data_IF_659126223228
#
_entry.id   IF_659126223228
#
_cell.length_a   1.000
_cell.length_b   1.000
_cell.length_c   1.000
_cell.angle_alpha   90.00
_cell.angle_beta   90.00
_cell.angle_gamma   90.00
#
_symmetry.space_group_name_H-M   'P 1'
#
loop_
_entity.id
_entity.type
_entity.pdbx_description
1 polymer ?
#
# COMPACT_ATOMS: atom_id res chain seq x y z
N UNK A 1 24.19 12.69 -35.36
CA UNK A 1 23.30 11.81 -34.75
C UNK A 1 22.79 13.31 -33.96
N UNK A 2 21.34 13.37 -34.49
CA UNK A 2 20.09 14.30 -33.89
C UNK A 2 19.96 13.62 -32.43
N UNK A 3 19.95 14.66 -31.77
CA UNK A 3 18.97 13.87 -30.39
C UNK A 3 17.80 14.13 -30.38
N UNK A 4 16.70 13.20 -30.06
CA UNK A 4 15.57 13.13 -30.36
C UNK A 4 15.00 14.29 -29.59
N UNK A 5 13.73 15.14 -29.69
CA UNK A 5 13.46 16.40 -28.86
C UNK A 5 12.93 15.87 -27.68
N UNK A 6 13.29 16.43 -26.44
CA UNK A 6 13.11 16.93 -25.31
C UNK A 6 11.03 16.95 -24.96
N UNK A 7 10.43 16.02 -25.10
CA UNK A 7 8.61 16.70 -24.32
C UNK A 7 8.76 17.44 -23.46
N UNK A 8 8.91 18.11 -23.90
CA UNK A 8 8.33 19.30 -23.08
C UNK A 8 6.90 18.91 -21.68
N UNK A 9 7.10 19.49 -20.44
CA UNK A 9 6.19 19.13 -19.38
C UNK A 9 4.99 19.59 -19.89
N UNK A 10 3.94 18.90 -19.67
CA UNK A 10 2.27 19.35 -19.63
C UNK A 10 2.22 19.63 -18.22
N UNK A 11 1.47 20.63 -17.87
CA UNK A 11 0.64 21.45 -16.85
C UNK A 11 0.30 19.97 -16.16
N UNK A 12 1.02 19.84 -14.41
CA UNK A 12 0.71 18.61 -14.17
C UNK A 12 -0.76 18.30 -14.02
N UNK A 13 -1.49 18.93 -13.47
CA UNK A 13 -3.14 18.12 -13.11
C UNK A 13 -3.32 17.87 -14.81
N UNK A 14 -3.33 18.06 -15.60
CA UNK A 14 -3.48 17.80 -17.50
C UNK A 14 -2.80 16.00 -17.62
N UNK A 15 -1.20 15.97 -16.92
CA UNK A 15 -0.80 15.01 -17.23
C UNK A 15 -1.27 14.29 -16.04
N UNK A 16 -0.96 14.08 -14.85
CA UNK A 16 -1.94 13.06 -14.19
C UNK A 16 -3.22 12.72 -14.60
N UNK A 17 -4.18 13.72 -15.32
CA UNK A 17 -4.84 12.76 -15.88
C UNK A 17 -5.12 12.34 -17.33
N UNK A 18 -4.13 12.94 -18.30
CA UNK A 18 -3.77 12.10 -18.91
C UNK A 18 -3.36 10.16 -18.53
N UNK A 19 -2.46 10.44 -17.78
CA UNK A 19 -2.13 8.92 -17.10
C UNK A 19 -3.42 8.43 -16.54
N UNK A 20 -4.03 8.82 -15.38
CA UNK A 20 -5.91 8.18 -15.34
C UNK A 20 -6.05 7.08 -16.50
N UNK A 21 -6.25 8.07 -17.71
CA UNK A 21 -7.38 7.65 -18.69
C UNK A 21 -6.38 6.39 -19.51
N UNK A 22 -5.33 6.48 -19.53
CA UNK A 22 -4.15 6.06 -20.47
C UNK A 22 -4.47 4.38 -19.57
N UNK A 23 -4.02 4.23 -18.01
CA UNK A 23 -4.17 3.23 -17.58
C UNK A 23 -5.64 2.89 -17.35
N UNK A 24 -6.75 3.68 -17.30
CA UNK A 24 -8.06 2.78 -17.21
C UNK A 24 -8.39 2.12 -18.45
N UNK A 25 -7.62 2.74 -19.85
CA UNK A 25 -7.92 2.01 -21.03
C UNK A 25 -7.05 1.05 -21.25
N UNK A 26 -5.93 0.81 -20.82
CA UNK A 26 -5.12 -0.55 -20.39
C UNK A 26 -5.92 -1.68 -19.53
N UNK A 27 -6.87 -1.18 -18.48
CA UNK A 27 -7.20 -2.19 -17.79
C UNK A 27 -8.55 -2.75 -18.06
N UNK A 28 -9.49 -1.60 -18.56
CA UNK A 28 -10.79 -1.77 -19.53
C UNK A 28 -10.63 -2.89 -20.72
N UNK A 29 -9.15 -2.78 -21.11
CA UNK A 29 -9.00 -3.52 -22.43
C UNK A 29 -8.19 -5.13 -21.98
N UNK A 30 -7.67 -5.28 -20.89
CA UNK A 30 -7.68 -6.47 -20.12
C UNK A 30 -8.31 -7.07 -19.47
N UNK A 31 -9.71 -6.41 -19.51
CA UNK A 31 -10.96 -7.34 -19.17
C UNK A 31 -11.66 -6.75 -17.84
N UNK A 32 -11.14 -5.41 -17.49
CA UNK A 32 -11.37 -4.95 -15.64
C UNK A 32 -12.92 -4.44 -16.32
N UNK A 33 -13.55 -4.14 -15.57
CA UNK A 33 -14.52 -3.66 -15.65
C UNK A 33 -14.71 -2.17 -15.38
N UNK A 34 -15.37 -1.27 -16.18
CA UNK A 34 -15.24 0.08 -16.75
C UNK A 34 -14.76 0.90 -14.98
N UNK A 35 -16.36 0.37 -14.08
CA UNK A 35 -15.90 0.96 -12.74
C UNK A 35 -15.31 0.42 -12.03
N UNK A 36 -14.30 -0.51 -11.95
CA UNK A 36 -13.32 -0.80 -11.11
C UNK A 36 -12.53 0.13 -12.06
N UNK A 37 -12.03 0.26 -13.06
CA UNK A 37 -11.25 0.99 -13.72
C UNK A 37 -10.94 2.75 -13.03
N UNK A 38 -11.86 2.84 -13.12
CA UNK A 38 -12.41 4.36 -12.83
C UNK A 38 -11.65 4.44 -10.78
N UNK A 39 -12.15 3.29 -10.19
CA UNK A 39 -11.30 3.35 -8.78
C UNK A 39 -9.81 2.91 -8.84
N UNK A 40 -9.67 1.62 -9.42
CA UNK A 40 -8.01 1.45 -9.51
C UNK A 40 -6.98 3.04 -10.11
N UNK A 41 -7.04 3.41 -10.98
CA UNK A 41 -6.12 3.85 -11.92
C UNK A 41 -6.12 5.08 -10.79
N UNK A 42 -7.00 6.03 -10.71
CA UNK A 42 -7.11 6.70 -9.81
C UNK A 42 -6.05 6.91 -8.47
N UNK A 43 -6.18 5.64 -7.52
CA UNK A 43 -5.59 5.34 -6.72
C UNK A 43 -4.33 4.76 -6.42
N UNK A 44 -3.74 4.21 -7.92
CA UNK A 44 -2.31 4.15 -7.90
C UNK A 44 -1.64 5.03 -8.59
N UNK A 45 -2.39 6.33 -8.98
CA UNK A 45 -1.79 7.86 -9.63
C UNK A 45 -1.50 8.33 -7.90
N UNK A 46 -2.54 8.31 -7.11
CA UNK A 46 -2.26 8.95 -6.02
C UNK A 46 -1.23 8.30 -5.23
N UNK A 47 -0.95 7.05 -5.17
CA UNK A 47 0.55 6.53 -4.70
C UNK A 47 1.10 7.38 -4.57
N UNK A 48 1.85 7.49 -6.38
CA UNK A 48 3.05 8.16 -7.29
C UNK A 48 2.66 9.52 -6.51
N UNK A 49 1.79 10.30 -6.54
CA UNK A 49 1.49 11.64 -5.69
C UNK A 49 2.02 11.68 -4.92
N UNK A 50 1.70 10.91 -4.07
CA UNK A 50 2.29 10.75 -2.21
C UNK A 50 3.75 10.06 -2.03
N UNK A 51 4.21 9.93 -3.38
CA UNK A 51 5.70 9.27 -3.36
C UNK A 51 5.87 8.13 -2.98
N UNK A 52 4.75 6.62 -3.12
CA UNK A 52 5.21 5.57 -2.66
C UNK A 52 5.18 4.91 -4.55
N UNK A 53 6.15 5.70 -5.11
CA UNK A 53 6.63 4.86 -6.40
C UNK A 53 6.38 3.51 -6.93
N UNK A 54 6.94 2.60 -5.94
CA UNK A 54 6.56 1.42 -5.83
C UNK A 54 5.57 0.52 -5.83
N UNK A 55 4.38 0.91 -5.26
CA UNK A 55 3.07 1.11 -5.42
C UNK A 55 1.98 1.83 -6.11
N UNK A 56 2.43 2.09 -7.01
CA UNK A 56 1.76 3.37 -7.44
C UNK A 56 1.66 2.29 -8.87
N UNK A 57 1.44 3.77 -9.94
CA UNK A 57 1.71 2.77 -11.27
C UNK A 57 2.63 2.03 -11.72
N UNK A 58 3.93 1.74 -11.25
CA UNK A 58 4.51 0.55 -11.12
C UNK A 58 4.22 -0.81 -11.26
N UNK A 59 3.02 -0.61 -10.17
CA UNK A 59 2.37 -2.36 -10.25
C UNK A 59 0.90 -2.18 -11.44
N UNK A 60 1.26 -1.48 -12.70
CA UNK A 60 0.03 -1.93 -13.47
C UNK A 60 0.43 -2.38 -14.44
N UNK A 61 1.95 -3.02 -14.97
CA UNK A 61 2.37 -4.14 -15.70
C UNK A 61 2.19 -5.50 -15.33
N UNK A 62 2.20 -5.88 -13.85
CA UNK A 62 1.66 -6.95 -12.66
C UNK A 62 0.36 -7.22 -13.38
N UNK A 63 -0.64 -6.25 -12.82
CA UNK A 63 -1.95 -6.04 -12.67
C UNK A 63 -2.33 -6.53 -14.02
N UNK A 64 -2.07 -6.14 -15.13
CA UNK A 64 -2.18 -6.23 -16.51
C UNK A 64 -1.90 -7.62 -16.58
N UNK A 65 -0.75 -8.78 -16.47
CA UNK A 65 -0.33 -9.97 -16.53
C UNK A 65 -1.13 -10.73 -15.91
N UNK A 66 -1.91 -10.01 -14.42
CA UNK A 66 -2.48 -10.45 -13.45
C UNK A 66 -3.97 -10.88 -14.05
N UNK A 67 -4.38 -9.84 -15.26
CA UNK A 67 -5.87 -9.95 -15.44
C UNK A 67 -5.79 -10.79 -16.67
N UNK A 68 -4.68 -10.84 -17.64
CA UNK A 68 -4.95 -11.68 -18.67
C UNK A 68 -4.69 -13.26 -18.72
N UNK A 69 -3.78 -13.58 -17.51
CA UNK A 69 -3.93 -14.89 -16.74
C UNK A 69 -4.53 -15.10 -15.66
N UNK A 70 -5.66 -14.52 -15.29
CA UNK A 70 -6.68 -15.41 -14.83
C UNK A 70 -6.30 -15.01 -12.88
N UNK A 71 -4.83 -14.69 -12.41
CA UNK A 71 -4.58 -14.58 -11.10
C UNK A 71 -5.25 -13.56 -10.92
N UNK A 72 -5.38 -12.55 -11.27
CA UNK A 72 -6.67 -11.07 -10.70
C UNK A 72 -7.81 -11.10 -11.63
N UNK A 73 -8.78 -11.07 -10.85
CA UNK A 73 -10.41 -10.76 -11.22
C UNK A 73 -10.15 -8.87 -11.88
N UNK A 74 -11.13 -8.90 -13.13
CA UNK A 74 -11.28 -7.68 -13.07
C UNK A 74 -13.28 -7.62 -13.33
N UNK A 75 -13.42 -8.52 -12.52
CA UNK A 75 -15.10 -8.80 -13.00
C UNK A 75 -15.59 -9.14 -11.65
N UNK A 76 -17.31 -8.83 -11.29
CA UNK A 76 -17.91 -9.71 -10.12
C UNK A 76 -18.00 -8.79 -8.93
N UNK A 77 -18.44 -9.12 -8.15
CA UNK A 77 -18.39 -9.05 -6.73
C UNK A 77 -17.86 -9.91 -5.79
N UNK A 78 -17.25 -9.30 -4.37
CA UNK A 78 -17.05 -10.63 -3.62
C UNK A 78 -18.41 -11.32 -2.79
N UNK A 79 -17.63 -12.17 -2.22
CA UNK A 79 -18.97 -12.92 -1.73
C UNK A 79 -18.92 -12.34 -0.47
N UNK A 80 -20.17 -12.08 0.51
CA UNK A 80 -20.21 -11.81 1.60
C UNK A 80 -20.47 -13.26 2.92
N UNK A 81 -19.26 -13.54 3.34
CA UNK A 81 -19.21 -14.54 4.05
C UNK A 81 -19.98 -14.54 5.23
N UNK A 82 -19.95 -13.20 6.47
CA UNK A 82 -20.57 -12.58 7.16
C UNK A 82 -20.83 -11.56 7.41
N UNK A 83 -22.09 -10.95 7.58
CA UNK A 83 -22.59 -9.86 8.31
C UNK A 83 -23.28 -9.49 9.16
N UNK A 84 -22.69 -8.56 10.47
CA UNK A 84 -23.44 -8.62 11.51
C UNK A 84 -23.59 -6.84 11.99
N UNK A 85 -24.16 -6.45 11.14
CA UNK A 85 -23.81 -4.94 10.84
C UNK A 85 -22.23 -4.30 11.09
N UNK A 86 -21.68 -3.85 12.30
CA UNK A 86 -20.65 -3.40 12.46
C UNK A 86 -18.85 -4.34 11.87
N UNK A 87 -19.34 -5.86 11.64
CA UNK A 87 -18.86 -6.37 11.40
C UNK A 87 -18.59 -7.11 10.44
N UNK A 88 -17.93 -7.57 9.11
CA UNK A 88 -18.48 -7.73 7.72
C UNK A 88 -17.00 -8.52 7.57
N UNK A 89 -17.44 -9.77 6.59
CA UNK A 89 -15.86 -10.54 6.30
C UNK A 89 -16.61 -10.97 4.70
N UNK A 90 -15.59 -10.26 3.97
CA UNK A 90 -15.82 -10.73 2.28
C UNK A 90 -14.64 -11.96 1.96
N UNK A 91 -15.07 -12.62 0.82
CA UNK A 91 -14.13 -13.40 0.37
C UNK A 91 -14.20 -12.53 -0.97
N UNK A 92 -13.23 -11.95 -1.38
CA UNK A 92 -12.78 -11.26 -2.67
C UNK A 92 -12.66 -12.36 -3.88
N UNK A 93 -12.75 -13.33 -3.62
CA UNK A 93 -12.37 -14.46 -5.26
C UNK A 93 -11.12 -13.74 -5.79
N UNK A 94 -10.30 -12.74 -5.49
CA UNK A 94 -9.20 -12.41 -6.44
C UNK A 94 -9.56 -11.25 -7.04
N UNK A 95 -10.66 -10.58 -6.90
CA UNK A 95 -10.89 -9.68 -7.73
C UNK A 95 -9.77 -8.18 -7.24
N UNK A 96 -9.78 -7.42 -8.18
CA UNK A 96 -8.71 -6.08 -7.59
C UNK A 96 -8.41 -5.56 -6.43
N UNK A 97 -7.77 -5.81 -5.76
CA UNK A 97 -7.72 -5.62 -4.09
C UNK A 97 -7.85 -4.02 -3.95
N UNK A 98 -7.46 -3.09 -5.03
CA UNK A 98 -7.62 -1.70 -4.69
C UNK A 98 -8.69 -1.30 -4.85
N UNK A 99 -9.87 -1.97 -5.74
CA UNK A 99 -11.17 -1.78 -5.87
C UNK A 99 -12.25 -2.28 -4.54
N UNK A 100 -11.78 -3.68 -4.43
CA UNK A 100 -12.61 -4.23 -3.48
C UNK A 100 -12.19 -3.32 -1.74
N UNK A 101 -10.81 -2.95 -1.94
CA UNK A 101 -10.38 -1.94 -0.69
C UNK A 101 -11.39 -0.61 -0.56
N UNK A 102 -11.16 0.33 -1.43
CA UNK A 102 -12.66 1.13 -1.76
C UNK A 102 -13.26 0.99 -1.50
N UNK A 103 -14.02 0.25 -1.89
CA UNK A 103 -15.61 -0.14 -1.71
C UNK A 103 -15.95 -0.52 -0.67
N UNK A 104 -15.08 -1.36 0.07
CA UNK A 104 -14.79 -1.93 1.89
C UNK A 104 -14.82 -0.68 2.82
N UNK A 105 -14.35 0.65 1.90
CA UNK A 105 -13.99 1.50 2.92
C UNK A 105 -15.21 2.21 2.90
N UNK A 106 -15.82 2.48 1.37
CA UNK A 106 -16.99 3.25 1.64
C UNK A 106 -18.02 2.55 2.37
N UNK A 107 -18.18 1.45 2.16
CA UNK A 107 -19.53 0.64 3.51
C UNK A 107 -19.33 0.85 4.85
N UNK A 108 -17.52 0.63 5.27
CA UNK A 108 -17.33 0.81 6.46
C UNK A 108 -17.71 2.82 6.84
N UNK A 109 -17.18 3.00 6.19
CA UNK A 109 -17.59 4.59 6.51
C UNK A 109 -19.47 5.12 6.92
N UNK A 110 -19.90 4.54 5.62
CA UNK A 110 -21.41 4.38 6.22
C UNK A 110 -22.02 3.81 7.40
N UNK A 111 -21.23 2.55 7.44
CA UNK A 111 -21.51 1.76 8.65
C UNK A 111 -20.97 2.29 10.07
N UNK A 112 -19.90 2.95 10.22
CA UNK A 112 -19.38 3.82 11.33
C UNK A 112 -20.24 4.49 11.91
N UNK A 113 -20.65 5.95 10.88
CA UNK A 113 -21.49 6.47 11.53
C UNK A 113 -23.06 6.50 11.73
N UNK A 114 -23.17 4.98 11.74
CA UNK A 114 -24.26 4.87 12.41
C UNK A 114 -24.04 3.70 13.79
N UNK A 115 -22.85 3.31 13.42
CA UNK A 115 -22.78 2.32 14.63
C UNK A 115 -21.18 2.68 15.30
N UNK A 116 -20.61 3.99 15.25
CA UNK A 116 -19.66 3.86 16.25
C UNK A 116 -18.02 3.44 15.62
N UNK A 117 -18.36 2.07 15.04
CA UNK A 117 -17.14 1.30 14.44
C UNK A 117 -17.81 0.58 13.36
N UNK A 118 -16.87 0.28 12.62
CA UNK A 118 -17.07 -0.89 11.32
C UNK A 118 -15.49 -1.48 11.20
N UNK A 119 -15.62 -2.83 11.06
CA UNK A 119 -14.65 -3.32 10.54
C UNK A 119 -14.73 -4.55 9.53
N UNK A 120 -14.05 -4.43 8.53
CA UNK A 120 -14.34 -5.37 7.06
C UNK A 120 -12.62 -6.31 7.33
N UNK A 121 -13.12 -7.13 7.68
CA UNK A 121 -12.42 -7.81 7.04
C UNK A 121 -12.20 -9.25 5.51
N UNK A 122 -11.43 -8.72 4.89
CA UNK A 122 -11.71 -9.63 3.24
C UNK A 122 -9.96 -10.71 3.09
N UNK A 123 -10.68 -11.79 2.56
CA UNK A 123 -9.78 -12.67 1.94
C UNK A 123 -10.05 -13.02 0.88
N UNK A 124 -8.94 -13.74 0.11
CA UNK A 124 -8.67 -13.72 -1.25
C UNK A 124 -8.51 -12.23 -2.08
N UNK A 125 -8.59 -11.36 -1.24
CA UNK A 125 -7.67 -10.29 -2.35
C UNK A 125 -7.24 -10.15 -3.29
N UNK A 126 -7.13 -9.25 -4.52
CA UNK A 126 -6.26 -8.92 -5.06
C UNK A 126 -5.10 -8.00 -4.48
N UNK A 127 -3.98 -7.61 -4.88
CA UNK A 127 -3.01 -6.98 -4.72
C UNK A 127 -3.72 -5.34 -3.86
N UNK A 128 -3.65 -4.94 -3.00
CA UNK A 128 -3.98 -3.44 -2.61
C UNK A 128 -3.21 -2.12 -3.15
N UNK A 129 -2.15 -2.37 -3.52
CA UNK A 129 -1.14 -1.40 -3.90
C UNK A 129 -0.56 -0.29 -2.26
N UNK A 130 -0.55 0.81 -2.69
CA UNK A 130 -0.30 1.74 -1.52
C UNK A 130 -1.48 2.17 -0.50
N UNK A 131 -1.49 1.50 0.88
CA UNK A 131 -2.53 1.75 1.86
C UNK A 131 -2.66 3.32 2.03
N UNK A 132 -1.49 3.89 2.05
CA UNK A 132 -1.47 5.50 2.26
C UNK A 132 -2.40 6.12 1.14
N UNK A 133 -2.59 5.79 0.02
CA UNK A 133 -3.55 6.20 -0.98
C UNK A 133 -5.10 6.07 -0.16
N UNK A 134 -5.47 5.14 0.89
CA UNK A 134 -6.46 4.90 0.84
C UNK A 134 -6.97 5.94 2.05
N UNK A 135 -5.94 6.48 2.38
CA UNK A 135 -6.29 7.19 4.02
C UNK A 135 -7.70 8.19 4.03
N UNK A 136 -6.77 9.03 3.16
CA UNK A 136 -7.43 10.50 2.99
C UNK A 136 -9.15 9.85 2.58
N UNK A 137 -9.95 8.55 2.25
CA UNK A 137 -11.09 8.75 2.29
C UNK A 137 -11.62 8.30 3.10
N UNK A 138 -11.24 8.47 4.39
CA UNK A 138 -12.05 8.32 6.02
C UNK A 138 -11.74 9.84 6.54
N UNK A 139 -10.09 9.85 6.63
CA UNK A 139 -10.41 11.16 7.17
C UNK A 139 -10.67 12.45 6.94
N UNK A 140 -10.89 12.63 5.45
CA UNK A 140 -12.01 13.70 4.88
C UNK A 140 -13.13 13.78 5.31
N UNK A 141 -13.50 12.87 6.00
CA UNK A 141 -15.10 12.76 6.92
C UNK A 141 -15.23 12.92 7.96
N UNK A 142 -14.08 13.21 8.59
CA UNK A 142 -13.30 13.84 10.11
C UNK A 142 -13.21 11.68 11.06
N UNK A 143 -13.38 10.72 10.07
CA UNK A 143 -13.33 9.47 10.62
C UNK A 143 -11.61 8.76 10.87
N UNK A 144 -11.74 8.08 11.92
CA UNK A 144 -10.39 7.58 12.04
C UNK A 144 -10.26 6.25 11.17
N UNK A 145 -8.99 5.88 10.66
CA UNK A 145 -9.02 5.03 9.63
C UNK A 145 -8.12 3.72 9.96
N UNK A 146 -8.43 2.74 10.14
CA UNK A 146 -7.12 1.50 10.28
C UNK A 146 -7.00 1.15 9.22
N UNK A 147 -5.93 0.54 8.19
CA UNK A 147 -5.59 -0.91 7.39
C UNK A 147 -4.61 -1.68 7.13
N UNK A 148 -4.91 -2.78 7.26
CA UNK A 148 -3.37 -3.90 7.24
C UNK A 148 -3.86 -4.77 5.98
N UNK A 149 -2.75 -5.07 5.44
CA UNK A 149 -2.57 -6.49 4.88
C UNK A 149 -1.81 -7.20 4.42
N UNK A 150 -1.84 -8.61 4.82
CA UNK A 150 -0.78 -9.80 4.49
C UNK A 150 -1.04 -10.49 3.14
N UNK A 151 -0.05 -11.20 2.52
CA UNK A 151 -0.38 -12.27 1.55
C UNK A 151 0.13 -13.92 2.14
N UNK A 152 -1.05 -14.45 1.95
CA UNK A 152 -0.65 -16.06 2.74
C UNK A 152 0.17 -17.25 1.81
N UNK A 153 0.55 -16.38 0.54
CA UNK A 153 1.67 -17.41 -0.67
C UNK A 153 2.70 -16.54 -0.59
N UNK A 154 3.35 -15.61 -0.26
CA UNK A 154 4.47 -14.89 -0.30
C UNK A 154 5.03 -14.85 1.34
N UNK A 155 6.33 -15.55 1.49
CA UNK A 155 7.04 -15.45 2.32
C UNK A 155 8.85 -14.57 2.63
N UNK A 156 8.89 -13.77 2.84
CA UNK A 156 10.44 -12.95 2.73
C UNK A 156 10.87 -12.53 4.05
N UNK A 157 9.95 -12.70 4.76
CA UNK A 157 10.15 -11.71 6.24
C UNK A 157 10.49 -13.25 7.34
N UNK A 158 11.89 -13.19 8.21
CA UNK A 158 11.80 -14.16 9.05
C UNK A 158 11.21 -13.52 10.31
N UNK A 159 10.72 -14.66 11.44
CA UNK A 159 10.64 -14.25 12.79
C UNK A 159 11.91 -13.76 13.09
N UNK A 160 11.95 -12.91 14.48
CA UNK A 160 13.39 -12.72 15.60
C UNK A 160 13.73 -13.95 15.89
N UNK A 161 14.82 -13.73 15.16
CA UNK A 161 15.88 -14.98 16.07
C UNK A 161 15.97 -15.92 15.09
N UNK A 162 15.20 -15.99 14.13
CA UNK A 162 15.00 -16.95 12.96
C UNK A 162 15.70 -16.75 11.83
N UNK A 163 16.17 -18.04 10.55
CA UNK A 163 16.81 -17.64 9.45
C UNK A 163 15.91 -18.09 8.36
N UNK A 164 14.87 -18.44 8.44
CA UNK A 164 13.82 -18.62 7.45
C UNK A 164 12.60 -17.54 7.27
N UNK A 165 12.47 -17.09 6.24
CA UNK A 165 10.88 -16.65 6.16
C UNK A 165 9.42 -17.37 6.62
N UNK A 166 8.56 -16.72 7.58
CA UNK A 166 7.42 -17.34 7.50
C UNK A 166 6.46 -16.10 7.29
N UNK A 167 6.20 -14.94 7.15
CA UNK A 167 5.50 -14.39 6.32
C UNK A 167 5.81 -12.70 5.92
N UNK A 168 5.12 -12.15 4.96
CA UNK A 168 5.39 -10.81 4.14
C UNK A 168 5.96 -9.79 5.29
N UNK A 169 6.18 -8.45 4.42
CA UNK A 169 6.38 -7.09 5.14
C UNK A 169 5.34 -6.59 6.17
N UNK A 170 3.68 -7.78 6.14
CA UNK A 170 2.85 -6.78 6.73
C UNK A 170 2.57 -5.80 6.48
N UNK A 171 2.26 -4.48 5.98
CA UNK A 171 1.93 -3.33 6.14
C UNK A 171 0.84 -2.92 6.78
N UNK A 172 1.10 -1.97 7.70
CA UNK A 172 -0.51 -1.21 8.35
C UNK A 172 -0.46 0.20 8.39
N UNK A 173 -1.37 0.36 8.32
CA UNK A 173 -1.56 1.99 7.41
C UNK A 173 -2.99 2.74 8.41
N UNK A 174 -2.32 4.17 9.33
CA UNK A 174 -3.60 5.01 10.10
C UNK A 174 -3.48 5.93 9.48
N UNK A 175 -4.88 6.56 9.69
CA UNK A 175 -5.20 7.99 9.14
C UNK A 175 -6.43 8.70 10.16
N UNK A 176 -5.43 9.80 10.97
CA UNK A 176 -5.86 10.23 11.76
C UNK A 176 -6.11 11.37 11.85
N UNK A 177 -7.41 11.83 11.80
CA UNK A 177 -7.92 13.35 11.27
C UNK A 177 -7.43 14.59 12.76
N UNK A 178 -7.18 15.77 12.28
CA UNK A 178 -6.50 16.91 12.84
C UNK A 178 -7.35 17.92 12.82
N UNK A 179 -6.89 18.92 13.05
CA UNK A 179 -8.08 20.40 12.96
C UNK A 179 -7.04 20.60 11.51
N UNK A 180 -5.89 20.46 11.23
CA UNK A 180 -4.95 20.49 9.88
C UNK A 180 -5.04 19.51 9.14
N UNK A 181 -3.68 19.46 8.60
CA UNK A 181 -3.65 18.06 7.43
C UNK A 181 -3.74 16.78 8.36
N UNK A 182 -4.35 15.68 8.17
CA UNK A 182 -4.36 14.31 8.66
C UNK A 182 -2.86 13.79 8.95
N UNK A 183 -2.93 12.87 10.01
CA UNK A 183 -1.37 12.26 10.41
C UNK A 183 -1.49 11.03 9.26
N UNK A 184 -0.96 10.13 8.37
CA UNK A 184 -0.65 9.70 7.50
C UNK A 184 0.12 8.29 7.50
N UNK A 185 -0.04 7.81 8.68
CA UNK A 185 0.76 6.45 8.89
C UNK A 185 0.59 5.32 8.03
N UNK A 186 2.18 4.69 7.15
CA UNK A 186 2.16 4.07 6.64
C UNK A 186 3.51 3.05 7.01
N UNK A 187 3.66 2.11 7.37
CA UNK A 187 4.80 1.54 7.56
C UNK A 187 4.51 -0.44 7.92
N UNK A 188 5.21 -1.19 7.00
CA UNK A 188 5.72 -2.55 7.11
C UNK A 188 5.91 -2.78 8.99
N UNK A 189 5.79 -4.21 9.26
CA UNK A 189 6.36 -4.86 10.11
C UNK A 189 7.64 -5.16 10.18
N UNK A 190 8.34 -5.01 8.60
CA UNK A 190 9.34 -5.44 8.60
C UNK A 190 10.60 -3.96 8.36
N UNK A 191 11.90 -4.25 7.88
CA UNK A 191 12.45 -3.10 7.90
C UNK A 191 12.76 -2.49 6.48
N UNK A 192 12.25 -2.96 5.38
CA UNK A 192 12.25 -2.58 4.35
C UNK A 192 11.48 -3.85 3.70
N UNK A 193 10.95 -3.44 2.45
CA UNK A 193 10.14 -4.02 0.99
C UNK A 193 10.50 -4.85 0.79
N UNK A 194 9.59 -5.48 0.09
CA UNK A 194 9.98 -6.39 -1.34
C UNK A 194 10.84 -5.75 -2.49
N UNK A 195 9.73 -4.96 -2.85
CA UNK A 195 9.67 -3.46 -3.76
C UNK A 195 10.93 -2.80 -3.52
N UNK A 196 11.45 -2.42 -2.49
CA UNK A 196 12.74 -1.91 -2.13
C UNK A 196 13.95 -2.79 -2.57
N UNK A 197 13.92 -3.71 -2.48
CA UNK A 197 14.91 -4.99 -2.01
C UNK A 197 15.21 -5.18 -3.61
N UNK A 198 14.14 -5.76 -3.79
CA UNK A 198 14.01 -6.22 -5.53
C UNK A 198 15.13 -4.78 -6.25
N UNK A 199 14.13 -3.92 -6.73
CA UNK A 199 14.62 -2.15 -6.91
C UNK A 199 16.20 -1.88 -6.84
N UNK A 200 16.95 -1.95 -5.64
CA UNK A 200 18.16 -2.27 -5.52
C UNK A 200 18.81 -3.15 -6.13
N UNK A 201 18.42 -4.32 -5.73
CA UNK A 201 19.20 -5.69 -6.37
C UNK A 201 19.35 -5.33 -8.02
N UNK A 202 17.69 -5.12 -8.79
CA UNK A 202 18.41 -5.06 -9.94
C UNK A 202 19.34 -3.73 -10.85
N UNK A 203 19.25 -2.80 -9.87
CA UNK A 203 20.17 -1.48 -9.66
C UNK A 203 21.94 -1.81 -8.99
N UNK A 204 21.56 -2.93 -8.83
CA UNK A 204 23.20 -3.47 -8.18
C UNK A 204 23.58 -2.34 -6.94
N UNK A 205 22.66 -2.11 -5.95
CA UNK A 205 22.80 -1.00 -5.29
C UNK A 205 22.61 -1.42 -3.71
N UNK A 206 23.66 -0.97 -2.95
CA UNK A 206 23.06 -2.07 -1.53
C UNK A 206 21.71 -1.09 -0.70
N UNK A 207 21.71 -1.79 0.25
CA UNK A 207 20.41 -0.98 1.24
C UNK A 207 21.43 -0.25 2.35
N UNK A 208 20.54 0.68 2.98
CA UNK A 208 21.05 2.33 3.55
C UNK A 208 21.48 1.41 4.99
N UNK A 209 21.41 0.01 5.28
CA UNK A 209 21.84 -0.09 6.08
C UNK A 209 21.81 -1.84 6.67
N UNK A 210 21.95 -2.64 7.45
CA UNK A 210 21.50 -3.85 7.73
C UNK A 210 20.21 -4.16 7.54
N UNK A 211 19.54 -4.58 7.00
CA UNK A 211 18.23 -5.07 6.77
C UNK A 211 17.34 -5.95 6.16
N UNK A 212 18.55 -6.64 5.71
CA UNK A 212 18.32 -8.37 5.44
C UNK A 212 19.21 -9.19 6.42
N UNK A 213 19.33 -10.38 5.88
CA UNK A 213 20.24 -11.41 6.46
C UNK A 213 20.06 -12.74 5.51
N UNK A 214 21.37 -12.74 5.13
CA UNK A 214 21.28 -14.38 4.24
C UNK A 214 21.31 -15.40 4.99
N UNK A 215 21.26 -16.70 4.70
CA UNK A 215 20.20 -18.31 4.95
C UNK A 215 21.46 -18.35 6.58
N UNK A 216 22.32 -18.36 6.90
CA UNK A 216 23.03 -18.57 7.88
C UNK A 216 22.43 -17.41 9.35
N UNK A 217 21.97 -16.54 9.31
CA UNK A 217 21.43 -15.35 9.63
C UNK A 217 22.53 -14.26 10.33
N UNK A 218 22.93 -13.80 9.30
CA UNK A 218 24.24 -12.95 9.30
C UNK A 218 23.61 -12.04 8.46
N UNK A 219 23.71 -10.77 9.25
CA UNK A 219 22.60 -9.03 8.91
C UNK A 219 23.84 -8.94 7.61
N UNK A 220 23.54 -7.83 6.32
CA UNK A 220 23.56 -7.71 5.49
C UNK A 220 23.00 -6.89 5.22
N UNK A 221 23.74 -5.76 4.50
CA UNK A 221 23.37 -4.68 3.23
C UNK A 221 23.19 -4.77 2.06
N UNK A 222 23.37 -6.38 2.04
CA UNK A 222 23.42 -6.57 -0.15
C UNK A 222 22.16 -7.23 -0.29
N UNK A 223 21.45 -6.79 -0.75
CA UNK A 223 19.72 -7.28 -1.43
C UNK A 223 20.44 -8.68 -2.23
N UNK A 224 21.26 -8.71 -3.05
CA UNK A 224 21.28 -10.14 -3.74
C UNK A 224 21.45 -11.36 -2.48
N UNK A 225 21.36 -11.58 -0.95
CA UNK A 225 21.29 -12.85 0.01
C UNK A 225 19.69 -12.84 -0.79
N UNK A 226 18.60 -11.78 -0.71
CA UNK A 226 17.29 -12.63 -0.89
C UNK A 226 17.24 -13.39 -2.25
N UNK A 227 18.19 -13.52 -3.28
CA UNK A 227 17.88 -14.13 -4.36
C UNK A 227 18.76 -15.19 -4.46
N UNK A 228 20.06 -15.78 -3.21
CA UNK A 228 20.86 -17.04 -3.03
C UNK A 228 19.73 -18.31 -2.94
N UNK A 229 20.19 -19.19 -3.16
CA UNK A 229 20.16 -20.47 -3.15
C UNK A 229 20.76 -21.12 -1.74
N UNK A 230 20.43 -21.61 -0.61
CA UNK A 230 19.22 -21.19 0.06
C UNK A 230 18.75 -19.43 0.18
N UNK A 231 17.67 -19.10 -0.17
CA UNK A 231 17.62 -17.49 -0.16
C UNK A 231 17.83 -16.88 1.51
N UNK A 232 18.14 -16.21 1.69
CA UNK A 232 18.23 -15.00 3.14
C UNK A 232 16.91 -14.41 3.28
N UNK A 233 16.38 -13.48 3.62
CA UNK A 233 15.34 -12.71 4.13
C UNK A 233 15.44 -11.56 4.84
N UNK A 234 14.49 -9.98 4.88
CA UNK A 234 14.37 -9.42 5.32
C UNK A 234 13.75 -9.24 6.88
N UNK A 235 14.72 -8.49 7.14
CA UNK A 235 14.39 -8.27 8.68
C UNK A 235 13.27 -7.28 9.52
N UNK A 236 13.21 -8.15 10.23
CA UNK A 236 11.64 -7.34 11.12
C UNK A 236 12.00 -5.67 11.39
N UNK A 237 10.96 -4.95 11.48
CA UNK A 237 11.35 -3.46 12.10
C UNK A 237 12.39 -3.64 13.63
N UNK A 238 13.85 -2.64 13.73
CA UNK A 238 14.44 -2.53 14.86
C UNK A 238 15.50 -3.99 14.27
N UNK A 239 15.69 -4.45 13.70
CA UNK A 239 16.90 -5.52 12.90
C UNK A 239 17.24 -6.35 13.64
N UNK A 240 18.66 -6.09 13.85
CA UNK A 240 19.24 -7.45 14.73
C UNK A 240 18.88 -7.59 16.51
N UNK A 241 18.73 -6.27 16.32
CA UNK A 241 18.78 -5.88 17.91
C UNK A 241 17.41 -5.55 18.78
N UNK A 242 16.46 -4.89 17.44
CA UNK A 242 15.31 -5.11 18.31
C UNK A 242 14.08 -5.67 17.52
N UNK A 243 14.61 -6.32 16.88
CA UNK A 243 13.53 -7.29 15.88
C UNK A 243 12.31 -8.17 16.38
N UNK A 244 12.77 -8.46 17.46
CA UNK A 244 11.06 -8.43 18.49
C UNK A 244 10.03 -7.70 18.18
N UNK A 245 10.02 -6.22 18.36
CA UNK A 245 9.36 -4.99 17.92
C UNK A 245 8.26 -5.50 16.92
N UNK A 246 8.86 -5.56 15.70
CA UNK A 246 8.71 -5.76 14.44
C UNK A 246 7.82 -7.25 14.46
N UNK A 247 8.37 -8.09 14.67
CA UNK A 247 7.79 -9.17 14.68
C UNK A 247 6.79 -9.29 15.79
N UNK A 248 6.44 -8.98 16.97
CA UNK A 248 5.23 -8.70 17.40
C UNK A 248 4.22 -8.20 16.52
N UNK A 249 4.69 -6.86 16.04
CA UNK A 249 3.78 -6.32 14.90
C UNK A 249 3.41 -7.17 14.05
N UNK A 250 3.89 -7.68 13.11
CA UNK A 250 4.31 -9.20 11.86
C UNK A 250 2.42 -9.94 13.03
N UNK A 251 3.02 -10.36 13.57
CA UNK A 251 1.83 -11.35 14.25
C UNK A 251 0.33 -10.59 14.40
N UNK A 252 0.58 -9.38 15.36
CA UNK A 252 -0.72 -8.92 15.26
C UNK A 252 -1.58 -8.47 13.58
N UNK A 253 -0.56 -8.36 12.78
CA UNK A 253 -1.10 -7.96 11.66
C UNK A 253 -1.95 -9.22 10.99
N UNK A 254 -1.18 -10.33 10.85
CA UNK A 254 -1.31 -12.01 10.57
C UNK A 254 -2.52 -12.44 11.61
N UNK A 255 -2.88 -11.70 12.52
CA UNK A 255 -3.74 -12.22 13.13
C UNK A 255 -5.23 -10.92 12.70
N UNK A 256 -4.82 -10.39 12.66
CA UNK A 256 -6.04 -9.16 12.17
C UNK A 256 -6.98 -9.32 10.61
N UNK A 257 -5.52 -9.77 9.91
CA UNK A 257 -5.79 -10.09 8.14
C UNK A 257 -6.36 -11.71 8.45
N UNK A 258 -5.07 -12.70 8.05
CA UNK A 258 -5.98 -13.81 7.67
C UNK A 258 -6.61 -14.02 9.03
N UNK A 259 -6.26 -14.32 10.60
CA UNK A 259 -6.40 -14.61 11.48
C UNK A 259 -8.18 -14.41 11.12
N UNK A 260 -9.13 -12.82 11.18
CA UNK A 260 -10.04 -12.78 11.07
C UNK A 260 -10.79 -13.14 9.88
N UNK A 261 -10.11 -13.02 8.62
CA UNK A 261 -10.92 -13.81 7.59
C UNK A 261 -10.59 -15.61 7.35
N UNK A 262 -10.20 -16.10 8.17
CA UNK A 262 -10.80 -17.45 8.39
C UNK A 262 -10.24 -18.07 7.02
N UNK A 263 -8.93 -17.30 6.38
CA UNK A 263 -8.28 -18.35 5.31
C UNK A 263 -6.50 -17.06 5.49
N UNK A 264 -5.37 -17.99 5.07
CA UNK A 264 -4.60 -17.60 5.10
C UNK A 264 -3.90 -19.05 5.26
N UNK A 265 -2.24 -18.83 5.93
CA UNK A 265 -0.68 -19.90 5.87
C UNK A 265 -1.34 -21.34 6.13
N UNK A 266 -2.54 -21.00 7.12
CA UNK A 266 -2.88 -22.60 7.30
C UNK A 266 -3.67 -23.57 6.01
N UNK A 267 -3.84 -22.91 5.09
CA UNK A 267 -4.85 -23.02 4.35
C UNK A 267 -4.13 -23.95 2.94
N UNK A 268 -3.85 -24.60 1.99
CA UNK A 268 -3.08 -24.98 1.19
C UNK A 268 -3.50 -23.76 0.19
N UNK A 269 -2.31 -23.31 -0.86
CA UNK A 269 -2.17 -22.56 -1.42
C UNK A 269 -2.74 -22.46 -2.78
N UNK A 270 -3.33 -21.91 -2.89
CA UNK A 270 -4.33 -21.22 -4.20
C UNK A 270 -3.84 -20.14 -5.00
N UNK A 271 -2.60 -19.88 -5.15
CA UNK A 271 -2.02 -18.73 -5.38
C UNK A 271 -1.65 -17.19 -4.63
N UNK A 272 -1.45 -16.02 -5.31
CA UNK A 272 -1.47 -15.16 -5.19
C UNK A 272 -2.73 -14.60 -4.81
N UNK A 273 -2.90 -14.10 -3.11
CA UNK A 273 -4.34 -13.44 -2.66
C UNK A 273 -4.22 -12.63 -1.25
N UNK A 274 -4.00 -11.77 -1.25
CA UNK A 274 -3.85 -10.83 0.00
C UNK A 274 -5.17 -11.20 0.92
N UNK A 275 -4.75 -11.12 2.04
CA UNK A 275 -5.55 -11.04 3.36
C UNK A 275 -5.61 -9.02 3.79
N UNK A 276 -7.14 -8.85 3.74
CA UNK A 276 -7.50 -7.61 4.28
C UNK A 276 -8.13 -7.09 5.50
N UNK A 277 -7.46 -6.36 6.34
CA UNK A 277 -8.44 -5.79 7.71
C UNK A 277 -8.61 -4.05 7.32
N UNK A 278 -9.47 -3.68 7.40
CA UNK A 278 -10.09 -2.40 7.59
C UNK A 278 -10.77 -2.02 8.66
N UNK A 279 -10.51 -0.94 9.45
CA UNK A 279 -11.46 -0.50 10.84
C UNK A 279 -11.69 1.09 10.01
N UNK A 280 -12.83 1.66 10.56
CA UNK A 280 -13.35 2.65 10.63
C UNK A 280 -13.98 2.71 11.99
N UNK A 281 -13.23 4.27 12.47
CA UNK A 281 -14.24 4.73 14.10
C UNK A 281 -14.57 6.03 13.77
N UNK A 282 -15.58 6.51 14.05
CA UNK A 282 -16.37 7.75 14.04
C UNK A 282 -16.14 8.26 15.75
N UNK A 283 -14.95 9.15 16.00
CA UNK A 283 -14.90 9.99 16.91
C UNK A 283 -16.36 10.54 17.96
N UNK A 284 -16.92 10.62 16.82
CA UNK A 284 -18.23 11.16 17.66
C UNK A 284 -19.18 10.02 18.59
N UNK A 285 -18.94 8.85 17.80
CA UNK A 285 -19.59 8.01 18.77
C UNK A 285 -18.54 7.71 20.44
N UNK A 286 -17.34 8.53 20.39
CA UNK A 286 -16.67 8.50 21.71
C UNK A 286 -16.76 9.76 22.53
N UNK A 287 -15.79 11.02 22.36
CA UNK A 287 -15.72 12.07 23.02
C UNK A 287 -16.25 12.64 22.20
N UNK A 288 -16.39 12.58 21.12
CA UNK A 288 -16.99 13.75 20.10
C UNK A 288 -15.79 14.21 18.96
N UNK A 289 -16.35 14.34 18.11
CA UNK A 289 -15.10 15.22 17.26
C UNK A 289 -14.08 16.00 17.38
N UNK A 290 -14.63 17.07 18.19
CA UNK A 290 -13.79 18.18 18.91
C UNK A 290 -13.18 17.97 19.48
N UNK A 291 -13.67 17.05 20.60
CA UNK A 291 -12.53 17.06 21.60
C UNK A 291 -11.67 16.22 21.16
N UNK A 292 -11.71 15.21 19.93
CA UNK A 292 -11.07 14.27 19.69
C UNK A 292 -9.54 14.69 18.57
N UNK A 293 -10.07 15.50 17.72
CA UNK A 293 -9.20 16.60 17.37
C UNK A 293 -8.49 17.73 17.72
N UNK A 294 -8.99 18.20 18.95
CA UNK A 294 -8.40 19.03 19.96
C UNK A 294 -6.82 17.97 20.11
N UNK A 295 -7.12 16.86 21.07
CA UNK A 295 -6.19 16.59 21.23
C UNK A 295 -5.22 15.89 20.15
N UNK A 296 -4.99 15.48 19.10
CA UNK A 296 -4.86 14.82 18.44
C UNK A 296 -3.94 15.96 17.75
N UNK A 297 -4.83 17.15 17.19
CA UNK A 297 -3.83 18.21 16.85
C UNK A 297 -2.72 19.02 17.79
N UNK A 298 -2.84 19.21 19.16
CA UNK A 298 -2.29 19.16 20.25
C UNK A 298 -0.91 18.64 20.32
N UNK A 299 -1.16 17.12 20.10
CA UNK A 299 -0.11 16.33 19.57
C UNK A 299 0.63 16.74 18.77
N UNK A 300 0.03 16.73 17.52
CA UNK A 300 0.91 16.77 16.30
C UNK A 300 2.21 18.27 16.33
N UNK A 301 1.31 19.59 16.79
CA UNK A 301 2.05 20.66 16.75
C UNK A 301 2.87 20.57 18.20
N UNK A 302 2.69 19.49 19.36
CA UNK A 302 3.77 19.55 19.95
C UNK A 302 5.06 18.68 19.41
N UNK A 303 4.79 17.85 19.03
CA UNK A 303 6.05 17.04 18.01
C UNK A 303 6.81 17.89 17.01
N UNK A 304 5.74 18.57 16.38
CA UNK A 304 6.66 19.71 15.42
C UNK A 304 7.03 20.94 16.01
N UNK A 305 6.93 21.08 17.12
CA UNK A 305 7.74 22.25 17.81
C UNK A 305 8.57 21.59 18.90
N UNK A 306 9.20 20.40 18.97
CA UNK A 306 10.00 19.80 19.28
C UNK A 306 11.10 20.55 18.61
N UNK A 307 12.19 21.30 19.66
CA UNK A 307 13.23 21.30 19.01
C UNK A 307 14.38 19.98 18.17
N UNK A 308 14.62 19.97 16.97
CA UNK A 308 15.17 19.32 16.33
C UNK A 308 16.77 18.66 16.24
N UNK A 309 16.43 17.18 16.39
CA UNK A 309 18.27 16.85 16.64
C UNK A 309 19.21 17.16 16.00
N UNK A 310 20.18 17.43 16.43
CA UNK A 310 21.62 17.45 15.49
C UNK A 310 21.28 16.61 13.91
N UNK A 311 21.19 17.62 12.72
CA UNK A 311 21.26 16.64 11.05
C UNK A 311 20.23 16.69 11.07
N UNK A 312 18.90 17.30 11.52
CA UNK A 312 17.51 16.82 11.19
C UNK A 312 16.97 18.78 10.64
N UNK A 313 16.39 19.44 10.08
CA UNK A 313 16.27 20.46 9.96
C UNK A 313 15.03 20.77 10.58
N UNK A 314 14.19 19.84 10.91
CA UNK A 314 12.79 19.57 11.71
C UNK A 314 12.54 18.23 12.11
N UNK A 315 11.65 18.52 13.13
CA UNK A 315 10.59 17.38 13.77
C UNK A 315 9.66 16.80 12.19
N UNK A 316 9.67 16.07 11.66
CA UNK A 316 8.45 15.74 10.61
C UNK A 316 7.75 14.61 10.88
N UNK A 317 6.25 15.03 10.87
CA UNK A 317 5.03 13.98 11.32
C UNK A 317 4.72 12.83 10.08
N UNK A 318 3.83 12.01 10.15
CA UNK A 318 3.60 10.87 9.60
C UNK A 318 2.41 11.82 8.40
N UNK A 319 2.98 11.43 7.54
CA UNK A 319 2.59 12.68 6.18
C UNK A 319 2.67 13.48 5.31
N UNK A 320 3.41 14.60 6.33
CA UNK A 320 4.10 15.67 6.13
C UNK A 320 4.54 15.69 4.71
N UNK A 321 5.57 14.39 4.31
CA UNK A 321 6.17 13.76 3.06
C UNK A 321 5.57 13.65 1.85
N UNK A 322 4.13 13.22 1.73
CA UNK A 322 3.55 12.81 1.40
C UNK A 322 2.68 14.00 1.06
N UNK A 323 2.54 14.99 1.17
CA UNK A 323 1.57 16.44 1.13
C UNK A 323 2.24 17.27 0.34
N UNK A 324 3.88 17.39 0.71
CA UNK A 324 4.93 17.63 0.45
C UNK A 324 5.10 17.69 -1.50
N UNK A 325 4.97 16.29 -1.53
CA UNK A 325 5.22 15.33 -2.67
C UNK A 325 4.23 15.29 -3.36
N UNK A 326 2.75 15.78 -3.19
CA UNK A 326 1.68 15.81 -3.76
C UNK A 326 1.83 17.15 -4.47
N UNK A 327 2.00 18.39 -3.42
CA UNK A 327 2.14 19.55 -4.54
C UNK A 327 3.08 19.89 -5.16
N UNK A 328 4.34 19.21 -4.93
CA UNK A 328 5.12 18.78 -6.24
C UNK A 328 5.12 18.57 -7.17
N UNK A 329 3.97 17.23 -7.29
CA UNK A 329 3.76 16.87 -8.23
C UNK A 329 2.74 17.66 -8.92
N UNK A 330 1.89 18.10 -8.35
CA UNK A 330 0.73 19.04 -9.06
C UNK A 330 1.57 20.41 -9.52
N UNK A 331 2.85 20.76 -9.58
CA UNK A 331 3.63 22.22 -9.86
C UNK A 331 4.42 21.29 -10.75
N UNK A 332 5.01 20.33 -10.85
CA UNK A 332 6.32 19.62 -11.82
C UNK A 332 5.84 18.39 -12.43
N UNK A 333 5.00 17.89 -12.45
CA UNK A 333 4.14 16.78 -13.08
C UNK A 333 4.34 15.66 -11.85
N UNK A 334 3.76 14.54 -12.24
CA UNK A 334 4.48 13.40 -11.90
C UNK A 334 5.76 12.29 -12.11
N UNK A 335 6.43 11.83 -10.85
CA UNK A 335 7.80 11.28 -11.28
C UNK A 335 6.87 9.90 -12.01
N UNK A 336 7.35 9.20 -13.08
CA UNK A 336 7.33 7.87 -13.22
C UNK A 336 8.36 7.11 -13.08
N UNK A 337 8.51 6.05 -12.76
CA UNK A 337 9.49 5.17 -12.38
C UNK A 337 9.98 4.92 -14.12
N UNK A 338 11.84 4.92 -14.07
CA UNK A 338 12.40 5.06 -14.76
C UNK A 338 12.11 3.19 -15.54
N UNK A 339 11.87 3.66 -16.64
CA UNK A 339 11.54 1.49 -17.24
C UNK A 339 10.10 1.46 -17.72
N UNK A 340 9.07 2.14 -16.85
CA UNK A 340 7.66 2.05 -16.82
C UNK A 340 7.23 2.14 -17.63
N UNK A 341 7.75 3.33 -19.14
CA UNK A 341 6.78 3.01 -20.38
C UNK A 341 7.36 2.19 -20.90
N UNK A 342 8.26 1.78 -21.19
CA UNK A 342 8.74 0.55 -21.94
C UNK A 342 8.10 -0.79 -21.33
N UNK A 343 7.82 -0.92 -19.94
CA UNK A 343 7.28 -1.93 -19.77
C UNK A 343 5.92 -2.16 -20.10
N UNK A 344 5.30 -0.91 -20.15
CA UNK A 344 3.87 -0.87 -20.54
C UNK A 344 3.54 -1.12 -22.32
N UNK A 345 4.37 -0.51 -22.85
CA UNK A 345 4.40 -0.50 -24.49
C UNK A 345 3.78 -1.81 -25.07
N UNK A 346 4.31 -2.96 -24.81
CA UNK A 346 3.97 -4.36 -24.96
C UNK A 346 2.48 -4.44 -24.88
N UNK A 347 1.63 -3.80 -23.89
CA UNK A 347 0.08 -3.48 -23.69
C UNK A 347 -0.57 -2.74 -24.16
N UNK A 348 -0.30 -1.81 -24.72
CA UNK A 348 -0.41 -0.58 -25.17
C UNK A 348 -0.47 -1.20 -27.06
N UNK A 349 0.42 -1.63 -26.89
CA UNK A 349 0.63 -1.89 -28.79
C UNK A 349 -0.47 -3.23 -28.88
N UNK A 350 -0.41 -4.31 -28.11
CA UNK A 350 -1.46 -5.19 -27.87
C UNK A 350 -2.67 -4.66 -27.93
N UNK A 351 -3.23 -4.08 -27.20
CA UNK A 351 -4.97 -3.28 -27.17
C UNK A 351 -4.90 -2.20 -27.85
N UNK A 352 -4.14 -1.66 -28.50
CA UNK A 352 -3.98 -0.63 -29.97
C UNK A 352 -4.17 0.72 -28.96
N UNK A 353 -3.83 1.09 -28.07
CA UNK A 353 -3.70 2.26 -27.18
C UNK A 353 -2.61 3.13 -27.87
N UNK A 354 -2.49 4.47 -27.94
CA UNK A 354 -1.88 5.32 -27.47
C UNK A 354 -1.55 5.58 -26.60
N UNK A 355 0.24 5.03 -26.07
CA UNK A 355 0.69 5.31 -24.87
C UNK A 355 1.45 7.18 -24.98
N UNK A 356 1.64 7.68 -24.23
CA UNK A 356 2.76 9.23 -23.60
C UNK A 356 3.67 9.20 -24.63
#
# INVERSE_FOLDING_TARGET
>A
IRRPPRSTPKPSSAASDVYKRQIKDLFHSAGMELEKCEVVAPLLIEADLIGHTTHGIAQVPAYLTGLQNGQMLGKGQPTVVSDRGPVIVWDGKRISGVWLTAVAIDLAIERAKKYGITTVSIRRSGHIACLAAFLSRATKEDLLIELASSDPSVESVAPYGGTKAAFTPNPIAVGIPTNDQPLLIDISASITTNGLTGRLHAESKKLPGLWVQDNTGKASDDPSVLFSDPPGTILPIGGKEYGHKGFGLALMIEALTQGLSGFGRADPPEGWGAAVYLKITDPSAFCGIEEFKRQTTWLADSCRNTPPAPGFKAVRLPGDNAFKQRTIAFQKGVSIYPGLLEDLAPFAKNFQLDMP
#
